data_IF_979174307429
#
_entry.id   IF_979174307429
#
_cell.length_a   1.000
_cell.length_b   1.000
_cell.length_c   1.000
_cell.angle_alpha   90.00
_cell.angle_beta   90.00
_cell.angle_gamma   90.00
#
_symmetry.space_group_name_H-M   'P 1'
#
loop_
_entity.id
_entity.type
_entity.pdbx_description
1 polymer ?
#
# COMPACT_ATOMS: atom_id res chain seq x y z
N UNK A 1 9.99 31.40 5.73
CA UNK A 1 11.08 31.54 4.93
C UNK A 1 10.69 31.52 3.65
N UNK A 2 11.07 32.62 2.53
CA UNK A 2 10.71 33.37 1.27
C UNK A 2 11.03 32.40 0.66
N UNK A 3 10.98 30.78 0.10
CA UNK A 3 10.76 30.20 -0.88
C UNK A 3 10.57 31.22 -2.29
N UNK A 4 11.85 31.32 -3.03
CA UNK A 4 11.30 31.82 -4.34
C UNK A 4 11.41 31.44 -5.25
N UNK A 5 10.43 30.42 -5.53
CA UNK A 5 10.16 29.72 -6.61
C UNK A 5 9.09 30.38 -7.49
N UNK A 6 9.67 30.85 -8.46
CA UNK A 6 8.71 31.46 -9.30
C UNK A 6 7.98 31.15 -10.20
N UNK A 7 6.74 30.83 -10.48
CA UNK A 7 5.92 30.20 -11.48
C UNK A 7 6.51 29.75 -12.47
N UNK A 8 6.68 28.70 -13.22
CA UNK A 8 7.51 28.63 -14.56
C UNK A 8 6.57 28.52 -15.30
N UNK A 9 5.88 29.31 -16.51
CA UNK A 9 5.06 29.63 -17.53
C UNK A 9 6.24 29.32 -19.32
N UNK A 10 4.94 28.55 -20.12
CA UNK A 10 5.45 27.98 -21.09
C UNK A 10 5.43 29.19 -22.07
N UNK A 11 5.53 29.11 -23.21
CA UNK A 11 5.83 30.19 -24.48
C UNK A 11 4.32 30.36 -24.84
N UNK A 12 3.30 29.75 -24.82
CA UNK A 12 1.66 30.04 -24.78
C UNK A 12 0.81 30.75 -23.52
N UNK A 13 2.25 30.66 -22.48
CA UNK A 13 1.67 31.72 -21.06
C UNK A 13 0.83 30.89 -20.15
N UNK A 14 0.81 29.51 -20.68
CA UNK A 14 0.35 27.98 -19.37
C UNK A 14 1.35 28.35 -18.20
N UNK A 15 1.16 28.42 -17.46
CA UNK A 15 1.84 27.99 -15.64
C UNK A 15 2.01 26.43 -16.21
N UNK A 16 2.98 26.18 -16.22
CA UNK A 16 3.52 24.56 -15.89
C UNK A 16 3.57 23.98 -14.67
N UNK A 17 2.69 23.18 -14.32
CA UNK A 17 2.18 22.24 -12.98
C UNK A 17 3.14 21.04 -13.58
N UNK A 18 4.62 20.80 -12.79
CA UNK A 18 5.31 19.67 -12.69
C UNK A 18 4.82 18.61 -11.68
N UNK A 19 4.25 17.19 -12.07
CA UNK A 19 3.76 16.00 -11.47
C UNK A 19 5.34 15.39 -11.15
N UNK A 20 5.47 14.97 -10.62
CA UNK A 20 6.18 13.18 -10.00
C UNK A 20 5.69 12.01 -9.71
N UNK A 21 6.29 11.28 -10.25
CA UNK A 21 5.51 10.07 -10.22
C UNK A 21 6.66 8.83 -9.98
N UNK A 22 5.90 8.11 -8.51
CA UNK A 22 7.16 6.84 -8.91
C UNK A 22 7.23 5.32 -9.43
N UNK A 23 6.31 5.52 -10.93
CA UNK A 23 6.15 4.27 -11.04
C UNK A 23 7.32 4.71 -13.05
N UNK A 24 7.79 3.51 -13.56
CA UNK A 24 7.96 3.72 -15.02
C UNK A 24 7.08 4.24 -15.87
N UNK A 25 7.51 5.02 -16.57
CA UNK A 25 5.92 5.60 -18.22
C UNK A 25 5.24 4.11 -18.76
N UNK A 26 6.70 3.24 -18.91
CA UNK A 26 5.84 2.04 -19.79
C UNK A 26 5.02 0.89 -19.15
N UNK A 27 5.34 0.90 -17.19
CA UNK A 27 4.57 0.35 -16.90
C UNK A 27 2.95 0.92 -16.57
N UNK A 28 1.97 -0.41 -16.54
CA UNK A 28 0.66 -0.24 -16.67
C UNK A 28 0.23 1.01 -15.79
N UNK A 29 0.72 1.34 -14.39
CA UNK A 29 0.42 2.65 -13.83
C UNK A 29 1.17 3.63 -14.74
N UNK A 30 2.19 3.65 -14.95
CA UNK A 30 2.61 4.88 -15.78
C UNK A 30 1.65 5.37 -16.81
N UNK A 31 1.88 4.58 -17.78
CA UNK A 31 0.81 4.87 -18.92
C UNK A 31 -0.62 4.87 -18.33
N UNK A 32 -1.43 5.05 -17.56
CA UNK A 32 -2.67 5.46 -17.10
C UNK A 32 -2.48 6.84 -16.31
N UNK A 33 -0.91 7.22 -15.79
CA UNK A 33 -1.04 8.84 -15.49
C UNK A 33 -0.35 9.48 -16.65
N UNK A 34 -0.16 8.77 -17.26
CA UNK A 34 0.04 10.11 -19.43
C UNK A 34 -1.09 10.26 -19.74
N UNK A 35 -2.19 8.71 -19.94
CA UNK A 35 -3.55 9.33 -20.17
C UNK A 35 -3.98 10.30 -19.66
N UNK A 36 -4.15 10.21 -18.26
CA UNK A 36 -4.89 11.45 -17.18
C UNK A 36 -4.49 12.41 -17.30
N UNK A 37 -3.05 13.17 -17.32
CA UNK A 37 -2.48 13.72 -17.71
C UNK A 37 -2.77 14.56 -18.93
N UNK A 38 -2.30 13.70 -20.41
CA UNK A 38 -2.74 14.01 -21.36
C UNK A 38 -4.34 15.11 -21.75
N UNK A 39 -5.11 13.95 -21.00
CA UNK A 39 -6.56 14.43 -21.17
C UNK A 39 -7.03 15.57 -20.46
N UNK A 40 -5.87 15.82 -19.04
CA UNK A 40 -5.93 17.21 -18.43
C UNK A 40 -5.85 18.19 -19.54
N UNK A 41 -4.58 18.00 -20.03
CA UNK A 41 -3.93 19.19 -20.96
C UNK A 41 -4.85 19.23 -22.44
N UNK A 42 -5.61 18.66 -22.59
CA UNK A 42 -6.77 18.60 -23.82
C UNK A 42 -7.59 18.94 -23.30
N UNK A 43 -7.99 18.99 -21.98
CA UNK A 43 -9.42 19.82 -21.41
C UNK A 43 -9.55 21.19 -21.65
N UNK A 44 -11.10 21.45 -21.62
CA UNK A 44 -11.37 22.90 -21.34
C UNK A 44 -11.10 23.37 -19.97
N UNK A 45 -11.02 22.90 -18.89
CA UNK A 45 -10.37 23.06 -17.65
C UNK A 45 -8.53 23.81 -17.75
N UNK A 46 -7.86 22.74 -18.51
CA UNK A 46 -6.44 23.46 -18.63
C UNK A 46 -6.65 24.70 -19.40
N UNK A 47 -7.66 24.99 -20.32
CA UNK A 47 -7.00 26.03 -21.68
C UNK A 47 -7.88 27.39 -21.05
N UNK A 48 -9.11 27.10 -19.91
CA UNK A 48 -9.78 28.06 -19.14
C UNK A 48 -8.59 28.57 -17.92
N UNK A 49 -7.92 28.09 -17.25
CA UNK A 49 -7.14 28.22 -16.30
C UNK A 49 -5.38 28.93 -16.51
N UNK A 50 -5.26 28.38 -18.05
CA UNK A 50 -3.57 28.53 -18.69
C UNK A 50 -2.67 27.69 -17.92
N UNK A 51 -2.99 26.35 -18.06
CA UNK A 51 -2.68 25.33 -17.02
C UNK A 51 -1.70 24.21 -18.14
N UNK A 52 -0.56 24.18 -17.91
CA UNK A 52 -0.28 22.85 -18.62
C UNK A 52 0.74 21.72 -17.74
N UNK A 53 0.58 20.87 -17.39
CA UNK A 53 1.08 19.55 -16.72
C UNK A 53 2.24 19.00 -17.64
N UNK A 54 3.04 18.63 -16.80
CA UNK A 54 4.86 17.89 -17.26
C UNK A 54 4.73 16.72 -16.35
N UNK A 55 4.78 15.69 -17.00
CA UNK A 55 4.99 14.49 -15.88
C UNK A 55 6.81 14.41 -15.81
N UNK A 56 7.37 13.84 -14.32
CA UNK A 56 8.35 13.17 -14.42
C UNK A 56 8.62 11.81 -13.94
N UNK A 57 8.59 10.72 -14.32
CA UNK A 57 8.46 9.26 -13.90
C UNK A 57 10.18 9.24 -12.99
N UNK A 58 9.74 8.57 -12.12
CA UNK A 58 11.29 8.10 -11.13
C UNK A 58 10.56 6.92 -10.30
N UNK A 59 11.11 6.04 -11.26
CA UNK A 59 10.76 4.52 -11.00
C UNK A 59 11.44 4.11 -9.84
N UNK A 60 10.51 3.84 -8.35
CA UNK A 60 11.53 3.26 -7.20
C UNK A 60 12.68 1.84 -8.10
N UNK A 61 14.40 2.48 -7.32
CA UNK A 61 14.54 1.27 -8.26
C UNK A 61 14.38 0.35 -7.36
N UNK A 62 15.74 -0.60 -7.34
CA UNK A 62 15.58 -2.14 -6.48
C UNK A 62 15.73 -1.84 -4.89
N UNK A 63 16.06 -0.43 -4.69
CA UNK A 63 16.22 0.04 -3.63
C UNK A 63 14.95 0.48 -2.75
N UNK A 64 14.31 -0.17 -1.29
CA UNK A 64 12.83 0.19 -0.77
C UNK A 64 12.86 1.82 -0.96
N UNK A 65 13.81 2.81 -1.10
CA UNK A 65 13.73 4.23 -0.44
C UNK A 65 14.26 5.21 -1.57
N UNK A 66 14.56 4.44 -2.57
CA UNK A 66 15.38 5.38 -4.19
C UNK A 66 14.17 6.52 -4.21
N UNK A 67 12.88 6.39 -4.17
CA UNK A 67 12.12 7.37 -4.53
C UNK A 67 12.40 8.30 -3.52
N UNK A 68 11.95 8.00 -1.90
CA UNK A 68 11.84 8.58 -1.21
C UNK A 68 12.67 9.23 -0.95
N UNK A 69 13.88 8.66 -1.05
CA UNK A 69 15.55 9.54 -0.80
C UNK A 69 15.69 10.37 -1.93
N UNK A 70 15.20 10.62 -3.11
CA UNK A 70 15.18 11.19 -4.08
C UNK A 70 14.58 12.95 -3.20
N UNK A 71 13.21 12.40 -2.93
CA UNK A 71 12.35 13.57 -2.43
C UNK A 71 12.76 14.24 -1.35
N UNK A 72 13.68 13.92 -0.34
CA UNK A 72 14.28 14.18 0.57
C UNK A 72 15.76 14.90 0.12
N UNK A 73 16.21 14.55 -0.90
CA UNK A 73 17.36 15.51 -1.72
C UNK A 73 16.59 16.76 -2.73
N UNK A 74 15.78 16.75 -3.20
CA UNK A 74 15.28 17.81 -3.84
C UNK A 74 14.39 18.44 -2.84
N UNK A 75 13.83 18.52 -1.05
CA UNK A 75 13.52 19.10 -0.51
C UNK A 75 14.51 19.82 0.01
N UNK A 76 15.96 19.23 0.27
CA UNK A 76 17.09 19.85 0.43
C UNK A 76 17.55 21.04 -0.28
N UNK A 77 17.63 20.80 -1.73
CA UNK A 77 18.15 21.64 -2.53
C UNK A 77 16.76 22.67 -3.07
N UNK A 78 15.61 22.45 -2.57
CA UNK A 78 15.26 23.64 -3.26
C UNK A 78 14.18 23.15 -4.56
N UNK A 79 14.00 22.26 -4.45
CA UNK A 79 13.98 21.46 -6.06
C UNK A 79 12.82 20.52 -6.29
N UNK A 80 12.11 20.51 -5.18
CA UNK A 80 10.66 19.39 -5.33
C UNK A 80 10.08 20.45 -5.84
N UNK A 81 9.18 19.36 -7.41
CA UNK A 81 8.25 19.65 -8.01
C UNK A 81 6.38 20.30 -7.42
N UNK A 82 6.06 20.44 -8.19
CA UNK A 82 4.64 21.00 -7.34
C UNK A 82 3.80 20.08 -7.18
N UNK A 83 3.54 18.69 -7.22
CA UNK A 83 2.80 17.69 -7.28
C UNK A 83 3.61 16.32 -7.47
N UNK A 84 3.89 15.98 -5.79
CA UNK A 84 3.92 14.44 -6.06
C UNK A 84 3.39 13.16 -5.48
N UNK A 85 3.78 12.30 -5.99
CA UNK A 85 3.14 10.86 -5.15
C UNK A 85 3.83 10.76 -4.03
N UNK A 86 2.86 9.88 -3.38
CA UNK A 86 3.27 9.55 -2.13
C UNK A 86 2.81 8.41 -1.12
N UNK A 87 3.64 7.42 -0.65
CA UNK A 87 3.11 6.32 -0.09
C UNK A 87 2.28 6.87 1.14
N UNK A 88 0.89 6.55 1.12
CA UNK A 88 -0.02 6.99 2.38
C UNK A 88 0.79 6.83 4.03
N UNK A 89 1.45 5.43 4.31
CA UNK A 89 1.69 5.76 5.98
C UNK A 89 2.81 6.93 5.68
N UNK A 90 3.76 7.86 4.71
CA UNK A 90 4.73 8.27 4.92
C UNK A 90 3.76 9.64 5.26
N UNK A 91 2.59 9.94 5.26
CA UNK A 91 2.16 11.38 5.42
C UNK A 91 2.28 12.11 6.73
N UNK A 92 2.36 11.68 7.83
CA UNK A 92 2.93 12.33 8.97
C UNK A 92 4.53 12.50 8.88
N UNK A 93 4.79 11.61 8.03
CA UNK A 93 6.78 12.34 7.86
C UNK A 93 7.05 13.37 7.00
N UNK A 94 6.09 12.97 6.01
CA UNK A 94 6.48 14.40 4.48
C UNK A 94 5.46 15.71 5.23
N UNK A 95 4.88 15.70 6.15
CA UNK A 95 4.16 16.60 6.51
C UNK A 95 5.17 17.21 7.61
N UNK A 96 5.36 16.70 8.11
CA UNK A 96 6.04 17.23 9.67
C UNK A 96 7.01 17.23 9.37
N UNK A 97 8.18 16.95 7.86
CA UNK A 97 9.36 17.30 7.84
C UNK A 97 9.57 18.68 6.58
N UNK A 98 8.42 19.13 6.22
CA UNK A 98 8.12 19.95 5.26
C UNK A 98 8.00 19.89 3.92
N UNK A 99 7.94 18.04 3.64
CA UNK A 99 7.95 17.82 2.07
C UNK A 99 6.40 18.48 1.50
N UNK A 100 5.59 18.12 2.13
CA UNK A 100 3.90 18.09 1.96
C UNK A 100 3.49 19.58 2.71
N UNK A 101 2.65 20.03 1.73
CA UNK A 101 1.55 21.38 1.90
C UNK A 101 -0.16 20.79 2.18
N UNK A 102 0.09 21.39 3.35
CA UNK A 102 -1.85 21.34 3.74
C UNK A 102 -2.47 21.97 2.52
N UNK A 103 -3.24 21.15 2.40
CA UNK A 103 -4.15 21.44 1.24
C UNK A 103 -5.36 21.87 1.42
N UNK A 104 -5.85 21.48 2.87
CA UNK A 104 -7.46 21.81 3.11
C UNK A 104 -8.45 22.70 3.00
N UNK A 105 -8.10 24.06 2.61
CA UNK A 105 -8.27 25.05 1.98
C UNK A 105 -8.29 25.22 0.23
N UNK A 106 -7.38 24.08 0.18
CA UNK A 106 -7.82 24.21 -1.75
C UNK A 106 -8.40 23.14 -2.43
N UNK A 107 -8.68 22.14 -1.56
CA UNK A 107 -9.68 20.75 -2.51
C UNK A 107 -10.89 21.55 -1.86
N UNK A 108 -12.08 20.87 -2.48
CA UNK A 108 -13.00 21.62 -2.31
C UNK A 108 -14.18 20.36 -1.39
N UNK A 109 -14.82 21.00 -0.52
CA UNK A 109 -15.30 20.06 0.31
C UNK A 109 -16.28 19.07 -0.19
N UNK A 110 -16.75 19.03 -1.08
CA UNK A 110 -17.59 17.98 -2.20
C UNK A 110 -16.09 16.79 -2.76
N UNK A 111 -15.21 16.79 -2.77
CA UNK A 111 -14.27 16.21 -3.21
C UNK A 111 -13.77 15.60 -2.09
N UNK A 112 -13.04 16.32 -0.75
CA UNK A 112 -12.79 15.45 0.25
C UNK A 112 -14.09 14.36 0.93
N UNK A 113 -15.45 14.91 0.33
CA UNK A 113 -16.60 14.46 1.04
C UNK A 113 -16.70 12.78 0.80
N UNK A 114 -16.04 12.63 -0.65
CA UNK A 114 -16.87 11.59 -1.50
C UNK A 114 -15.73 10.81 -1.18
N UNK A 115 -14.36 11.06 -0.83
CA UNK A 115 -13.09 9.83 -0.30
C UNK A 115 -13.56 9.20 1.31
N UNK A 116 -13.02 7.92 1.43
CA UNK A 116 -13.32 7.10 2.31
C UNK A 116 -12.24 7.78 3.28
N UNK A 117 -12.76 7.83 4.77
CA UNK A 117 -12.39 9.01 6.09
C UNK A 117 -10.95 7.84 6.18
N UNK A 118 -10.42 6.60 6.23
CA UNK A 118 -9.71 5.76 6.54
C UNK A 118 -8.67 6.32 5.67
N UNK A 119 -8.50 6.41 4.42
CA UNK A 119 -8.32 6.74 3.22
C UNK A 119 -7.68 7.78 2.90
N UNK A 120 -7.97 8.88 3.32
CA UNK A 120 -7.91 10.36 3.18
C UNK A 120 -6.03 10.69 4.53
N UNK A 121 -5.33 11.91 3.68
CA UNK A 121 -3.84 11.63 4.74
C UNK A 121 -4.04 12.94 4.73
N UNK A 122 -4.04 12.68 6.31
CA UNK A 122 -4.31 13.77 7.49
C UNK A 122 -3.27 13.35 8.09
N UNK A 123 -2.63 14.29 8.74
CA UNK A 123 -1.89 14.75 9.68
C UNK A 123 -1.99 16.13 10.60
N UNK A 124 -2.62 15.56 12.19
CA UNK A 124 -2.75 16.85 12.78
C UNK A 124 -3.67 17.81 12.63
N UNK A 125 -5.31 16.87 12.04
CA UNK A 125 -6.37 17.10 11.42
C UNK A 125 -6.38 17.77 10.36
N UNK A 126 -5.54 17.79 9.38
CA UNK A 126 -5.30 18.88 7.90
C UNK A 126 -4.84 17.56 7.39
N UNK A 127 -5.04 18.30 6.08
CA UNK A 127 -5.45 16.91 4.79
C UNK A 127 -3.95 17.69 4.05
N UNK A 128 -3.15 16.75 4.12
CA UNK A 128 -2.08 16.70 2.88
C UNK A 128 -2.17 15.41 2.11
N UNK A 129 -2.96 15.03 1.44
CA UNK A 129 -3.15 14.63 -0.24
C UNK A 129 -4.26 13.57 -0.05
N UNK A 130 -4.70 13.25 -1.39
CA UNK A 130 -5.97 12.61 -1.51
C UNK A 130 -4.95 11.16 -2.47
N UNK A 131 -5.86 10.19 -2.29
CA UNK A 131 -5.69 9.05 -2.56
C UNK A 131 -5.33 8.61 -3.87
N UNK A 132 -5.13 8.07 -4.65
CA UNK A 132 -4.87 7.81 -6.25
C UNK A 132 -5.37 6.48 -6.28
N UNK A 133 -5.52 5.67 -5.55
CA UNK A 133 -6.12 4.19 -5.55
C UNK A 133 -6.26 3.94 -4.27
N UNK A 134 -6.84 2.95 -3.61
CA UNK A 134 -6.59 2.00 -2.34
C UNK A 134 -6.07 0.77 -2.74
N UNK A 135 -5.60 0.10 -1.91
CA UNK A 135 -5.21 -0.99 -1.91
C UNK A 135 -5.96 -2.11 -0.45
N UNK A 136 -6.14 -2.98 -1.28
CA UNK A 136 -6.65 -3.88 -0.12
C UNK A 136 -6.01 -5.31 -0.48
N UNK A 137 -4.87 -6.24 0.56
CA UNK A 137 -4.60 -7.50 -0.01
C UNK A 137 -5.48 -8.41 0.64
N UNK A 138 -4.82 -9.63 0.00
CA UNK A 138 -5.46 -10.95 0.78
C UNK A 138 -5.07 -12.10 0.08
N UNK A 139 -5.35 -13.31 0.78
CA UNK A 139 -4.70 -14.45 0.42
C UNK A 139 -5.04 -15.30 -1.02
N UNK A 140 -4.84 -14.99 -1.71
CA UNK A 140 -5.18 -16.18 -3.20
C UNK A 140 -4.70 -17.58 -3.19
N UNK A 141 -5.65 -17.97 -3.73
CA UNK A 141 -5.70 -19.28 -3.79
C UNK A 141 -5.85 -20.29 -5.15
N UNK A 142 -5.59 -21.29 -5.28
CA UNK A 142 -5.74 -21.74 -6.21
C UNK A 142 -6.85 -22.88 -6.31
N UNK A 143 -7.70 -22.95 -6.77
CA UNK A 143 -9.22 -23.70 -6.35
C UNK A 143 -8.91 -25.32 -6.54
N UNK A 144 -8.08 -25.83 -8.00
CA UNK A 144 -8.08 -26.64 -8.36
C UNK A 144 -7.11 -27.64 -7.48
N UNK A 145 -5.82 -27.49 -6.94
CA UNK A 145 -5.39 -27.34 -5.49
C UNK A 145 -6.22 -27.51 -4.37
N UNK A 146 -7.10 -26.86 -3.88
CA UNK A 146 -8.00 -27.09 -2.66
C UNK A 146 -9.16 -28.41 -3.07
N UNK A 147 -9.56 -28.17 -4.32
CA UNK A 147 -10.60 -29.21 -5.06
C UNK A 147 -9.76 -30.92 -4.91
N UNK A 148 -8.66 -30.72 -4.90
CA UNK A 148 -8.38 -32.25 -5.21
C UNK A 148 -7.50 -32.61 -4.11
N UNK A 149 -7.19 -32.09 -2.84
CA UNK A 149 -6.97 -31.83 -1.46
C UNK A 149 -8.56 -31.72 -0.89
N UNK A 150 -9.65 -32.17 -1.21
CA UNK A 150 -11.03 -32.02 -0.35
C UNK A 150 -11.37 -30.73 0.14
N UNK A 151 -10.88 -29.49 -0.22
CA UNK A 151 -10.52 -28.45 1.30
C UNK A 151 -11.34 -27.32 0.68
N UNK A 152 -11.45 -27.27 -0.73
CA UNK A 152 -12.26 -26.09 -1.47
C UNK A 152 -13.82 -25.63 -0.97
N UNK A 153 -14.44 -26.44 -0.60
CA UNK A 153 -15.77 -26.45 0.19
C UNK A 153 -15.82 -25.34 1.73
N UNK A 154 -14.52 -26.11 2.23
CA UNK A 154 -14.31 -25.24 3.55
C UNK A 154 -14.09 -23.49 3.24
N UNK A 155 -13.73 -23.55 2.10
CA UNK A 155 -12.82 -21.65 2.03
C UNK A 155 -13.28 -20.66 0.95
N UNK A 156 -14.60 -21.59 -0.46
CA UNK A 156 -15.35 -21.06 -1.39
C UNK A 156 -16.18 -20.20 -1.30
N UNK A 157 -16.61 -20.01 0.10
CA UNK A 157 -17.65 -18.70 0.08
C UNK A 157 -17.28 -17.32 1.24
N UNK A 158 -15.85 -17.66 1.70
CA UNK A 158 -15.43 -17.35 2.88
C UNK A 158 -15.26 -15.53 2.44
N UNK A 159 -16.28 -15.06 3.13
CA UNK A 159 -16.06 -13.41 3.28
C UNK A 159 -15.46 -12.37 4.53
N UNK A 160 -15.40 -11.54 4.62
CA UNK A 160 -14.65 -10.92 5.95
C UNK A 160 -15.74 -10.99 6.77
N UNK A 161 -16.96 -11.00 6.81
CA UNK A 161 -17.77 -11.55 7.69
C UNK A 161 -17.70 -12.62 8.49
N UNK A 162 -17.50 -13.51 7.75
CA UNK A 162 -16.95 -15.26 8.35
C UNK A 162 -15.52 -15.82 7.72
N UNK A 163 -14.52 -14.64 7.85
CA UNK A 163 -13.22 -14.82 7.67
C UNK A 163 -12.53 -16.32 8.71
N UNK A 164 -12.15 -16.92 8.32
CA UNK A 164 -10.92 -17.97 9.12
C UNK A 164 -10.65 -17.46 10.35
N UNK A 165 -9.87 -18.31 11.18
CA UNK A 165 -8.95 -18.09 12.09
C UNK A 165 -7.71 -18.46 12.13
N UNK A 166 -6.41 -17.66 12.36
CA UNK A 166 -5.35 -17.97 12.08
C UNK A 166 -5.07 -19.67 12.64
N UNK A 167 -6.03 -20.42 13.64
CA UNK A 167 -5.81 -21.33 13.60
C UNK A 167 -6.36 -22.85 12.45
N UNK A 168 -7.69 -21.93 11.62
CA UNK A 168 -7.77 -22.45 10.79
C UNK A 168 -6.96 -22.50 9.48
N UNK A 169 -6.33 -21.36 9.50
CA UNK A 169 -5.77 -20.70 8.25
C UNK A 169 -4.40 -21.71 8.21
N UNK A 170 -3.70 -21.82 9.80
CA UNK A 170 -2.53 -23.08 10.08
C UNK A 170 -2.59 -24.75 9.86
N UNK A 171 -4.19 -24.59 9.93
CA UNK A 171 -4.67 -26.46 9.75
C UNK A 171 -4.74 -26.61 8.52
N UNK A 172 -5.08 -25.67 7.24
CA UNK A 172 -5.47 -25.48 5.88
C UNK A 172 -3.98 -25.98 5.51
N UNK A 173 -2.81 -25.24 6.13
CA UNK A 173 -1.86 -25.00 5.47
C UNK A 173 -0.91 -26.54 5.71
N UNK A 174 -1.18 -26.79 7.01
CA UNK A 174 -0.45 -28.62 7.31
C UNK A 174 -1.62 -29.22 6.19
N UNK A 175 -2.85 -29.43 5.99
CA UNK A 175 -2.95 -30.37 5.18
C UNK A 175 -3.36 -30.54 3.34
N UNK A 176 -2.39 -28.77 3.37
CA UNK A 176 -2.25 -29.06 1.83
C UNK A 176 -0.18 -29.38 1.62
N UNK A 177 0.13 -29.16 2.57
CA UNK A 177 1.85 -29.86 2.55
C UNK A 177 1.88 -30.71 1.24
N UNK A 178 1.27 -32.33 1.37
CA UNK A 178 1.53 -33.26 0.49
C UNK A 178 1.06 -32.42 -0.59
N UNK A 179 0.18 -31.85 -0.94
CA UNK A 179 -0.90 -31.69 -2.35
C UNK A 179 0.27 -30.36 -3.40
N UNK A 180 0.94 -29.77 -2.75
CA UNK A 180 1.55 -28.71 -3.43
C UNK A 180 3.13 -28.46 -2.68
N UNK A 181 3.66 -27.67 -4.14
CA UNK A 181 5.50 -27.67 -3.44
C UNK A 181 5.41 -26.01 -2.48
N UNK A 182 4.84 -25.83 -1.94
CA UNK A 182 4.55 -24.91 -1.40
C UNK A 182 3.04 -24.63 -0.43
N UNK A 183 2.65 -24.71 0.98
CA UNK A 183 0.93 -24.06 1.41
C UNK A 183 1.17 -23.09 0.74
N UNK A 184 1.57 -21.94 1.09
CA UNK A 184 1.42 -20.32 0.64
C UNK A 184 2.82 -20.00 1.03
N UNK A 185 2.84 -18.86 -0.79
CA UNK A 185 4.24 -17.61 -0.34
C UNK A 185 3.79 -16.50 0.44
N UNK A 186 4.17 -15.95 1.38
CA UNK A 186 4.03 -14.72 2.25
C UNK A 186 5.19 -13.48 1.78
N UNK A 187 5.50 -14.17 0.36
CA UNK A 187 6.44 -12.64 0.09
C UNK A 187 7.24 -12.16 0.97
N UNK A 188 7.93 -13.21 1.55
CA UNK A 188 9.06 -13.05 2.71
C UNK A 188 10.52 -12.61 2.12
N UNK A 189 10.69 -12.90 0.59
CA UNK A 189 11.61 -12.73 -0.16
C UNK A 189 11.69 -11.14 -0.48
N UNK A 190 10.71 -10.88 -0.20
CA UNK A 190 10.55 -9.12 -0.31
C UNK A 190 10.93 -8.15 1.38
N UNK A 191 11.95 -9.24 2.01
CA UNK A 191 11.91 -8.15 3.61
C UNK A 191 12.87 -7.17 3.09
N UNK A 192 13.17 -6.77 1.97
CA UNK A 192 14.03 -5.36 1.75
C UNK A 192 13.41 -4.57 1.57
N UNK A 193 11.89 -4.87 0.69
CA UNK A 193 11.11 -3.35 0.24
C UNK A 193 10.00 -3.71 1.51
N UNK A 194 8.71 -2.16 1.54
CA UNK A 194 7.83 -1.64 2.15
C UNK A 194 6.86 -2.77 1.68
N UNK A 195 6.58 -3.59 0.71
CA UNK A 195 5.69 -5.09 0.41
C UNK A 195 5.73 -5.48 1.62
N UNK A 196 6.72 -6.06 2.47
CA UNK A 196 6.71 -6.79 3.17
C UNK A 196 6.07 -6.44 4.96
N UNK A 197 6.28 -4.53 5.11
CA UNK A 197 5.75 -4.40 6.07
C UNK A 197 4.38 -4.63 5.52
N UNK A 198 3.74 -3.71 4.36
CA UNK A 198 2.24 -4.03 3.81
C UNK A 198 1.77 -5.45 3.75
N UNK A 199 2.36 -6.26 3.41
CA UNK A 199 1.40 -7.35 3.44
C UNK A 199 1.58 -8.39 4.75
N UNK A 200 2.17 -7.88 5.63
CA UNK A 200 2.69 -9.12 7.16
C UNK A 200 2.32 -8.17 8.29
N UNK A 201 1.45 -6.70 8.17
CA UNK A 201 1.75 -5.89 9.46
C UNK A 201 -0.15 -6.61 9.70
N UNK A 202 -0.74 -7.01 8.69
CA UNK A 202 -2.23 -7.69 9.75
C UNK A 202 -2.00 -8.53 10.59
N UNK A 203 -1.20 -9.55 10.10
CA UNK A 203 -1.19 -10.83 10.94
C UNK A 203 -0.54 -10.18 12.29
N UNK A 204 0.46 -9.74 12.66
CA UNK A 204 0.84 -9.41 13.67
C UNK A 204 -0.31 -8.18 14.75
N UNK A 205 -1.08 -7.59 13.67
CA UNK A 205 -2.66 -7.01 14.61
C UNK A 205 -3.47 -7.58 15.01
N UNK A 206 -4.02 -8.78 13.60
CA UNK A 206 -4.85 -9.65 14.31
C UNK A 206 -4.69 -10.97 15.46
N UNK A 207 -3.68 -10.86 15.88
CA UNK A 207 -2.97 -11.58 16.78
C UNK A 207 -2.85 -11.00 18.33
N UNK A 208 -3.27 -9.58 18.69
CA UNK A 208 -2.98 -8.71 19.65
C UNK A 208 -1.94 -7.86 19.75
N UNK A 209 -0.80 -7.90 18.82
CA UNK A 209 0.10 -7.12 18.66
C UNK A 209 0.34 -6.01 18.56
N UNK A 210 1.05 -4.71 18.70
CA UNK A 210 0.74 -3.50 18.25
C UNK A 210 2.20 -3.26 17.80
N UNK A 211 2.17 -2.20 17.31
CA UNK A 211 3.64 -1.36 17.26
C UNK A 211 4.07 -0.43 18.34
N UNK A 212 3.45 1.01 17.90
CA UNK A 212 3.65 2.21 18.45
C UNK A 212 2.44 2.56 19.32
N UNK A 213 2.94 3.71 20.17
CA UNK A 213 1.96 4.76 20.94
C UNK A 213 0.92 5.51 19.65
N UNK A 214 -0.28 5.74 20.33
CA UNK A 214 -1.11 6.17 19.41
C UNK A 214 -0.73 7.92 18.74
N UNK A 215 0.47 8.44 19.60
CA UNK A 215 1.62 9.83 18.63
C UNK A 215 2.62 9.05 18.35
N UNK A 216 2.60 8.22 17.92
CA UNK A 216 4.14 7.12 16.86
C UNK A 216 5.08 7.48 17.41
N UNK A 217 5.21 7.93 18.67
CA UNK A 217 6.46 7.78 19.63
C UNK A 217 7.09 7.25 20.31
N UNK A 218 6.38 6.12 20.66
CA UNK A 218 6.90 5.03 21.73
C UNK A 218 6.92 4.12 20.75
N UNK A 219 7.80 2.96 20.92
CA UNK A 219 8.12 1.69 20.73
C UNK A 219 8.05 0.80 21.58
N UNK A 220 8.53 0.80 22.55
CA UNK A 220 8.79 0.05 23.60
C UNK A 220 7.69 -0.09 24.44
N UNK A 221 6.92 -1.30 24.58
CA UNK A 221 6.12 -1.90 25.38
C UNK A 221 4.94 -2.05 24.27
N UNK A 222 5.10 -1.71 23.23
CA UNK A 222 4.04 -2.03 22.17
C UNK A 222 4.73 -3.21 20.93
N UNK A 223 5.77 -2.48 20.57
CA UNK A 223 6.33 -3.44 18.85
C UNK A 223 6.91 -4.79 20.06
N UNK A 224 7.58 -4.44 21.10
CA UNK A 224 8.37 -5.53 21.79
C UNK A 224 7.27 -6.29 22.75
N UNK A 225 5.84 -5.94 22.89
CA UNK A 225 5.02 -6.48 24.18
C UNK A 225 4.85 -8.25 23.56
N UNK A 226 4.35 -8.62 24.61
CA UNK A 226 4.57 -10.08 24.39
C UNK A 226 3.61 -10.51 23.45
N UNK A 227 2.15 -10.27 23.19
CA UNK A 227 1.91 -10.46 21.95
C UNK A 227 2.47 -10.25 20.65
N UNK A 228 3.66 -9.32 20.52
CA UNK A 228 3.88 -9.16 19.55
C UNK A 228 5.21 -9.78 18.87
N UNK A 229 5.88 -9.87 19.77
CA UNK A 229 6.25 -11.38 19.81
C UNK A 229 6.12 -12.37 19.57
N UNK A 230 5.12 -12.80 19.95
CA UNK A 230 4.28 -14.33 19.53
C UNK A 230 3.69 -14.33 18.20
N UNK A 231 3.27 -13.09 17.95
CA UNK A 231 2.94 -13.30 16.11
C UNK A 231 4.08 -13.23 15.36
N UNK A 232 5.70 -12.48 15.78
CA UNK A 232 6.15 -12.37 14.57
C UNK A 232 6.98 -14.05 14.78
N UNK A 233 6.70 -14.57 16.26
CA UNK A 233 7.19 -16.29 16.18
C UNK A 233 6.47 -16.94 15.23
N UNK A 234 5.66 -16.77 15.26
CA UNK A 234 4.60 -17.60 14.47
C UNK A 234 5.04 -17.60 12.79
N UNK A 235 5.23 -16.61 12.41
CA UNK A 235 5.73 -16.45 10.99
C UNK A 235 7.44 -17.31 10.79
N UNK A 236 7.82 -17.40 11.77
CA UNK A 236 9.15 -18.48 11.97
C UNK A 236 8.29 -19.87 11.95
N UNK A 237 7.67 -20.03 12.77
CA UNK A 237 6.93 -21.46 13.12
C UNK A 237 6.66 -22.01 11.79
N UNK A 238 5.94 -21.04 11.10
CA UNK A 238 5.30 -21.25 9.42
C UNK A 238 6.07 -22.05 8.72
N UNK A 239 7.25 -21.09 8.48
CA UNK A 239 8.66 -21.52 8.25
C UNK A 239 9.44 -23.03 8.37
N UNK A 240 9.65 -22.83 9.64
CA UNK A 240 10.09 -24.22 10.21
C UNK A 240 8.88 -25.59 10.03
N UNK A 241 7.44 -25.44 10.16
CA UNK A 241 6.78 -26.27 9.69
C UNK A 241 6.97 -26.90 7.92
N UNK A 242 7.39 -25.39 7.40
CA UNK A 242 7.28 -26.40 5.64
C UNK A 242 5.99 -25.40 5.55
N UNK A 243 4.54 -24.22 5.98
CA UNK A 243 4.47 -23.90 5.28
C UNK A 243 4.23 -22.51 4.10
N UNK A 244 5.41 -22.09 3.90
CA UNK A 244 5.81 -20.82 3.64
C UNK A 244 8.02 -21.27 3.70
N UNK A 245 8.25 -20.48 2.79
CA UNK A 245 9.45 -20.32 2.70
C UNK A 245 9.88 -18.88 2.21
N UNK A 246 11.32 -18.44 3.12
CA UNK A 246 11.95 -17.21 2.41
C UNK A 246 12.39 -17.34 1.13
N UNK A 247 12.69 -18.55 0.37
CA UNK A 247 13.28 -19.33 -0.83
C UNK A 247 11.91 -19.41 -2.11
N UNK A 248 10.94 -19.00 -1.35
CA UNK A 248 9.98 -19.11 -2.55
C UNK A 248 10.00 -18.37 -4.02
N UNK A 249 9.42 -19.00 -5.04
CA UNK A 249 9.31 -18.78 -6.52
C UNK A 249 8.13 -17.74 -6.36
N UNK A 250 8.47 -16.42 -6.86
CA UNK A 250 7.61 -15.15 -6.98
C UNK A 250 6.80 -15.75 -8.25
N UNK A 251 6.88 -16.80 -8.98
CA UNK A 251 6.12 -16.81 -10.10
C UNK A 251 5.09 -18.37 -9.50
N UNK A 252 5.64 -18.79 -7.97
CA UNK A 252 5.28 -20.67 -7.93
C UNK A 252 3.53 -20.33 -7.68
N UNK A 253 2.89 -19.37 -7.04
CA UNK A 253 1.55 -19.64 -7.27
C UNK A 253 0.82 -19.28 -8.84
N UNK A 254 1.45 -18.11 -9.82
CA UNK A 254 1.08 -17.90 -11.32
C UNK A 254 1.22 -19.65 -11.60
N UNK A 255 2.52 -20.19 -11.48
CA UNK A 255 2.49 -21.58 -12.36
C UNK A 255 1.74 -22.64 -12.13
N UNK A 256 0.77 -22.43 -11.03
CA UNK A 256 -0.35 -23.54 -10.35
C UNK A 256 0.87 -24.32 -8.81
N UNK A 257 1.61 -24.06 -8.84
CA UNK A 257 2.80 -24.98 -8.17
C UNK A 257 2.47 -24.74 -6.32
N UNK A 258 1.95 -23.71 -6.17
CA UNK A 258 1.43 -23.01 -4.43
C UNK A 258 0.39 -22.94 -4.79
N UNK A 259 -0.02 -23.41 -3.35
CA UNK A 259 -1.81 -23.50 -3.21
C UNK A 259 -2.12 -22.21 -3.13
N UNK A 260 -1.29 -21.03 -2.37
CA UNK A 260 -1.80 -20.12 -1.59
C UNK A 260 -0.38 -18.83 -2.23
N UNK A 261 -1.19 -17.88 -2.10
CA UNK A 261 -0.30 -16.24 -1.98
C UNK A 261 -1.15 -15.56 -1.82
N UNK A 262 -0.12 -14.65 -0.78
CA UNK A 262 -0.39 -13.29 -0.10
C UNK A 262 0.21 -12.20 -1.37
N UNK A 263 -1.14 -11.32 -1.35
CA UNK A 263 -0.71 -10.13 -2.71
C UNK A 263 -1.63 -9.24 -2.49
N UNK A 264 -1.72 -8.43 -2.85
CA UNK A 264 -2.60 -7.18 -3.42
C UNK A 264 -3.43 -7.29 -4.28
N UNK A 265 -4.56 -6.36 -4.70
CA UNK A 265 -5.00 -6.69 -6.30
C UNK A 265 -4.30 -6.17 -7.41
N UNK A 266 -3.20 -5.67 -7.61
CA UNK A 266 -2.29 -5.81 -8.26
C UNK A 266 -1.99 -7.01 -9.64
N UNK A 267 -2.20 -7.96 -8.02
CA UNK A 267 -1.99 -9.48 -8.51
C UNK A 267 -3.35 -9.97 -10.11
N UNK A 268 -4.41 -9.63 -9.58
CA UNK A 268 -5.27 -9.53 -10.61
C UNK A 268 -5.16 -9.49 -12.35
N UNK A 269 -4.93 -8.20 -12.53
CA UNK A 269 -4.47 -8.41 -14.19
C UNK A 269 -3.17 -8.84 -14.32
N UNK A 270 -2.41 -9.61 -13.22
CA UNK A 270 -1.36 -9.89 -13.43
C UNK A 270 -1.61 -11.52 -14.34
N UNK A 271 -2.81 -12.20 -13.04
CA UNK A 271 -2.72 -13.49 -13.51
C UNK A 271 -3.59 -13.78 -15.05
N UNK A 272 -4.59 -12.61 -14.76
CA UNK A 272 -5.69 -12.55 -16.05
C UNK A 272 -5.22 -12.36 -17.65
N UNK A 273 -4.08 -11.51 -17.49
CA UNK A 273 -3.01 -11.15 -19.20
C UNK A 273 -2.11 -11.77 -18.99
N UNK A 274 -1.29 -13.02 -17.92
CA UNK A 274 -0.03 -13.88 -18.02
C UNK A 274 -0.45 -14.68 -17.98
N UNK A 275 -0.77 -15.38 -17.14
CA UNK A 275 -1.47 -16.83 -16.44
C UNK A 275 -2.63 -17.29 -17.00
N UNK A 276 -3.09 -17.08 -17.61
CA UNK A 276 -4.49 -17.15 -17.94
C UNK A 276 -4.52 -18.96 -18.55
N UNK A 277 -3.79 -19.30 -19.22
CA UNK A 277 -3.30 -21.16 -19.20
C UNK A 277 -3.28 -22.44 -18.25
N UNK A 278 -2.20 -21.45 -17.22
CA UNK A 278 -1.86 -21.84 -15.65
C UNK A 278 -3.20 -21.69 -14.74
N UNK A 279 -4.20 -20.87 -14.88
CA UNK A 279 -4.87 -20.60 -13.70
C UNK A 279 -5.99 -20.24 -14.20
N UNK A 280 -6.67 -20.04 -15.31
CA UNK A 280 -7.42 -19.67 -15.76
C UNK A 280 -8.20 -18.74 -14.79
N UNK A 281 -9.67 -19.16 -14.99
CA UNK A 281 -10.89 -18.73 -14.05
C UNK A 281 -10.31 -19.33 -12.07
N UNK A 282 -9.51 -20.91 -12.37
CA UNK A 282 -9.99 -21.40 -10.89
C UNK A 282 -8.78 -20.99 -10.32
N UNK A 283 -9.25 -19.74 -9.24
CA UNK A 283 -8.78 -18.90 -8.35
C UNK A 283 -9.54 -18.13 -7.97
N UNK A 284 -9.56 -17.73 -6.61
CA UNK A 284 -10.17 -16.90 -6.08
C UNK A 284 -8.82 -16.01 -4.90
N UNK A 285 -9.56 -15.09 -4.39
CA UNK A 285 -9.19 -14.66 -2.89
C UNK A 285 -9.96 -14.87 -1.36
N UNK A 286 -9.08 -15.00 -0.43
CA UNK A 286 -9.59 -15.46 0.98
C UNK A 286 -9.20 -14.26 1.90
N UNK A 287 -10.08 -14.03 2.91
CA UNK A 287 -9.51 -12.23 3.53
C UNK A 287 -8.04 -13.42 4.79
N UNK A 288 -7.90 -11.72 5.26
CA UNK A 288 -6.83 -12.06 6.16
C UNK A 288 -7.47 -13.05 7.20
N UNK A 289 -6.28 -13.82 7.86
CA UNK A 289 -7.28 -15.22 8.73
C UNK A 289 -7.20 -14.04 9.98
N UNK A 290 -8.47 -14.10 10.92
CA UNK A 290 -8.42 -13.43 11.91
C UNK A 290 -7.97 -13.98 13.60
N UNK A 291 -7.43 -13.10 14.50
CA UNK A 291 -7.16 -13.79 15.89
C UNK A 291 -8.04 -13.38 16.44
N UNK A 292 -7.61 -12.10 17.77
CA UNK A 292 -8.40 -11.99 18.82
C UNK A 292 -8.96 -10.27 18.48
N UNK A 293 -8.35 -10.14 17.04
CA UNK A 293 -9.39 -9.13 16.12
C UNK A 293 -8.79 -9.18 14.69
N UNK A 294 -10.04 -9.02 13.60
CA UNK A 294 -9.56 -8.71 12.36
C UNK A 294 -8.70 -7.71 11.66
N UNK A 295 -7.82 -7.97 11.13
CA UNK A 295 -6.96 -6.84 10.29
C UNK A 295 -6.61 -7.02 9.02
N UNK A 296 -6.83 -6.09 8.06
CA UNK A 296 -6.42 -6.26 6.67
C UNK A 296 -5.49 -4.92 6.20
N UNK A 297 -4.63 -5.50 4.92
CA UNK A 297 -3.71 -4.55 5.00
C UNK A 297 -4.49 -3.36 3.96
N UNK A 298 -4.19 -2.15 4.06
CA UNK A 298 -4.95 -0.97 3.41
C UNK A 298 -3.78 0.02 3.90
N UNK A 299 -3.80 1.29 2.50
CA UNK A 299 -2.76 2.27 2.50
C UNK A 299 -2.22 1.95 0.97
N UNK A 300 -2.31 3.06 0.50
CA UNK A 300 -1.81 3.10 -1.10
C UNK A 300 -1.26 4.27 -1.01
N UNK A 301 -0.66 4.82 -2.56
CA UNK A 301 -0.49 5.74 -2.74
C UNK A 301 -1.12 6.98 -3.58
N UNK A 302 -0.86 8.56 -3.02
CA UNK A 302 -1.84 9.44 -2.86
C UNK A 302 -1.13 10.58 -3.85
N UNK A 303 -1.37 10.98 -4.17
CA UNK A 303 -1.35 12.89 -4.87
C UNK A 303 -1.03 13.59 -3.81
N UNK A 304 0.41 14.82 -3.35
CA UNK A 304 -0.13 15.71 -2.56
C UNK A 304 0.82 16.58 -2.94
N UNK A 305 0.98 18.26 -2.88
CA UNK A 305 1.24 18.69 -3.29
C UNK A 305 2.37 19.37 -2.36
N UNK A 306 3.64 20.08 -2.80
CA UNK A 306 4.99 20.22 -2.32
C UNK A 306 4.85 21.58 -1.71
N UNK A 307 5.34 22.02 -0.46
CA UNK A 307 5.51 23.13 -0.40
C UNK A 307 6.71 24.13 -0.79
N UNK A 308 6.96 23.40 -2.03
CA UNK A 308 7.78 24.43 -3.18
C UNK A 308 6.95 24.33 -4.01
N UNK A 309 5.90 24.03 -4.28
CA UNK A 309 5.03 24.58 -5.44
C UNK A 309 4.83 26.02 -5.26
N UNK A 310 5.13 26.85 -5.79
CA UNK A 310 5.15 28.28 -6.58
C UNK A 310 3.49 28.84 -7.08
N UNK A 311 2.87 27.68 -7.87
CA UNK A 311 1.65 27.94 -8.25
C UNK A 311 0.11 27.02 -7.45
N UNK A 312 0.20 27.54 -6.04
CA UNK A 312 -0.68 26.36 -5.39
C UNK A 312 -2.41 26.42 -5.66
N UNK A 313 -2.58 27.54 -6.60
CA UNK A 313 -4.30 27.50 -6.96
C UNK A 313 -4.35 26.72 -8.18
N UNK A 314 -3.30 26.68 -9.26
CA UNK A 314 -3.01 25.79 -10.31
C UNK A 314 -2.81 24.30 -9.88
N UNK A 315 -1.90 24.27 -9.01
CA UNK A 315 -1.99 23.36 -8.94
C UNK A 315 -3.14 21.89 -8.27
N UNK A 316 -3.74 22.73 -7.25
CA UNK A 316 -4.66 21.88 -6.84
C UNK A 316 -6.07 22.28 -7.50
N UNK A 317 -5.96 22.74 -8.89
CA UNK A 317 -7.07 22.31 -10.17
C UNK A 317 -6.11 20.87 -10.79
N UNK A 318 -5.11 21.10 -10.60
CA UNK A 318 -4.45 19.65 -11.15
C UNK A 318 -4.68 18.61 -10.38
N UNK A 319 -4.48 18.96 -9.10
CA UNK A 319 -4.61 17.65 -7.75
C UNK A 319 -5.89 16.77 -7.58
N UNK A 320 -7.16 18.01 -8.25
CA UNK A 320 -8.34 17.73 -8.04
C UNK A 320 -8.89 16.74 -9.39
N UNK A 321 -8.10 17.14 -10.18
CA UNK A 321 -8.37 16.05 -11.88
C UNK A 321 -7.71 15.03 -11.64
N UNK A 322 -6.50 14.63 -11.14
CA UNK A 322 -6.00 13.81 -10.91
C UNK A 322 -6.52 12.33 -9.88
N UNK A 323 -7.11 13.03 -9.00
CA UNK A 323 -7.66 12.23 -7.96
C UNK A 323 -9.42 12.07 -8.85
N UNK A 324 -9.67 12.76 -9.37
CA UNK A 324 -10.98 12.64 -9.75
C UNK A 324 -11.89 11.74 -10.06
N UNK A 325 -13.11 11.53 -9.96
CA UNK A 325 -14.21 10.04 -10.19
C UNK A 325 -13.44 9.44 -11.67
N UNK A 326 -13.77 9.99 -12.98
CA UNK A 326 -13.19 9.66 -13.97
C UNK A 326 -11.66 9.13 -13.91
N UNK A 327 -10.43 9.77 -13.25
CA UNK A 327 -9.19 9.65 -12.80
C UNK A 327 -9.06 8.48 -12.14
N UNK A 328 -10.00 8.34 -11.04
CA UNK A 328 -9.98 6.99 -9.91
C UNK A 328 -10.40 6.06 -10.82
N UNK A 329 -11.56 5.92 -11.66
CA UNK A 329 -11.93 4.27 -12.09
C UNK A 329 -10.56 3.89 -13.71
N UNK A 330 -10.24 5.37 -14.09
CA UNK A 330 -9.26 4.90 -15.07
C UNK A 330 -7.79 3.96 -14.63
N UNK A 331 -7.19 4.37 -13.47
CA UNK A 331 -6.01 3.93 -12.84
C UNK A 331 -6.31 2.56 -12.19
N UNK A 332 -7.27 2.51 -11.90
CA UNK A 332 -7.97 1.26 -11.09
C UNK A 332 -8.55 0.17 -11.87
N UNK A 333 -8.83 0.79 -13.11
CA UNK A 333 -9.13 -0.63 -14.61
C UNK A 333 -7.71 -1.42 -14.38
N UNK A 334 -6.23 0.18 -14.69
CA UNK A 334 -5.10 -0.45 -14.99
C UNK A 334 -4.24 -0.98 -14.46
N UNK A 335 -4.01 -1.30 -13.08
CA UNK A 335 -4.02 -1.36 -11.78
C UNK A 335 -4.63 -2.71 -10.61
N UNK A 336 -5.67 -2.98 -11.20
CA UNK A 336 -6.59 -3.93 -10.27
C UNK A 336 -6.77 -3.17 -8.73
N UNK A 337 -6.02 -2.30 -8.58
CA UNK A 337 -6.21 -1.46 -7.16
C UNK A 337 -7.59 -0.74 -7.12
N UNK A 338 -8.09 -0.36 -5.55
CA UNK A 338 -9.33 -0.37 -5.30
C UNK A 338 -9.63 1.50 -5.52
N UNK A 339 -10.94 1.87 -6.16
CA UNK A 339 -10.96 3.62 -5.59
C UNK A 339 -11.58 3.74 -4.33
N UNK A 340 -10.53 4.82 -4.18
CA UNK A 340 -10.54 5.42 -2.97
C UNK A 340 -11.72 6.30 -2.54
N UNK A 341 -12.74 6.56 -3.57
CA UNK A 341 -14.18 7.42 -3.35
C UNK A 341 -14.92 6.71 -3.74
N UNK A 342 -16.05 7.15 -3.11
CA UNK A 342 -17.33 6.78 -3.30
C UNK A 342 -18.11 6.29 -4.93
N UNK A 343 -18.00 7.88 -5.50
CA UNK A 343 -18.41 7.85 -6.64
C UNK A 343 -17.48 6.76 -7.55
N UNK A 344 -16.53 6.31 -7.98
CA UNK A 344 -15.78 5.61 -8.46
C UNK A 344 -15.97 4.23 -8.15
N UNK A 345 -16.23 3.73 -6.91
CA UNK A 345 -16.64 2.81 -6.30
C UNK A 345 -18.30 1.49 -7.03
N UNK A 346 -19.09 3.33 -7.23
CA UNK A 346 -20.26 2.99 -7.93
C UNK A 346 -20.25 2.85 -9.07
N UNK A 347 -19.35 3.78 -9.65
CA UNK A 347 -19.50 3.22 -11.71
C UNK A 347 -18.12 1.76 -11.52
N UNK A 348 -17.64 1.45 -10.60
CA UNK A 348 -17.15 0.30 -11.28
C UNK A 348 -18.07 -0.73 -10.73
N UNK A 349 -19.29 -0.72 -9.72
CA UNK A 349 -20.23 -2.16 -9.22
C UNK A 349 -19.40 -3.14 -9.02
N UNK A 350 -19.09 -3.51 -8.48
CA UNK A 350 -18.33 -4.93 -8.62
C UNK A 350 -19.27 -6.00 -8.06
N UNK A 351 -19.20 -7.24 -8.82
CA UNK A 351 -19.97 -8.45 -8.84
C UNK A 351 -19.53 -9.33 -7.41
N UNK A 352 -20.62 -9.53 -6.73
CA UNK A 352 -20.63 -10.09 -5.43
C UNK A 352 -20.34 -11.11 -5.38
N UNK A 353 -18.71 -11.90 -5.17
CA UNK A 353 -18.30 -13.21 -5.31
C UNK A 353 -17.00 -12.93 -5.68
N UNK A 354 -17.04 -12.08 -6.38
CA UNK A 354 -15.79 -11.83 -7.81
C UNK A 354 -14.51 -11.63 -6.72
N UNK A 355 -13.21 -11.53 -7.16
CA UNK A 355 -11.84 -11.59 -6.41
C UNK A 355 -11.73 -9.98 -5.92
N UNK A 356 -12.31 -8.83 -6.71
CA UNK A 356 -12.46 -7.61 -6.35
C UNK A 356 -13.66 -7.17 -5.48
N UNK A 357 -14.34 -7.82 -5.27
CA UNK A 357 -15.40 -7.29 -4.71
C UNK A 357 -15.05 -8.38 -3.13
N UNK A 358 -14.44 -8.94 -3.15
CA UNK A 358 -13.96 -9.36 -1.74
C UNK A 358 -12.68 -8.66 -1.23
N UNK A 359 -11.93 -7.58 -1.91
CA UNK A 359 -11.11 -7.31 -1.51
C UNK A 359 -11.44 -5.55 -1.14
N UNK A 360 -12.49 -5.24 -1.92
CA UNK A 360 -13.40 -4.06 -1.19
C UNK A 360 -14.28 -4.24 0.30
N UNK A 361 -15.13 -5.75 0.04
CA UNK A 361 -15.93 -5.51 1.30
C UNK A 361 -14.46 -5.51 2.74
N UNK A 362 -13.66 -6.51 2.48
CA UNK A 362 -12.58 -6.41 3.27
C UNK A 362 -12.13 -5.40 3.56
N UNK A 363 -11.84 -4.13 2.88
CA UNK A 363 -11.41 -2.85 3.03
C UNK A 363 -12.50 -2.22 4.15
N UNK A 364 -13.30 -1.93 3.93
CA UNK A 364 -14.10 -1.46 4.12
C UNK A 364 -14.81 -2.18 5.78
N UNK A 365 -14.74 -3.68 5.83
CA UNK A 365 -14.95 -3.92 7.00
C UNK A 365 -13.44 -4.09 8.02
N UNK A 366 -12.51 -4.79 7.66
CA UNK A 366 -11.45 -4.71 8.02
C UNK A 366 -9.98 -4.30 8.66
N UNK A 367 -10.06 -3.07 6.87
CA UNK A 367 -8.95 -2.41 6.51
C UNK A 367 -8.78 -1.55 7.64
N UNK A 368 -7.04 -1.72 7.99
CA UNK A 368 -6.44 -1.18 8.96
C UNK A 368 -5.20 -0.99 8.50
N UNK A 369 -5.33 0.82 8.56
CA UNK A 369 -3.74 1.56 8.19
C UNK A 369 -2.07 1.39 8.99
N UNK A 370 -1.11 1.01 8.49
CA UNK A 370 0.06 1.07 8.98
C UNK A 370 0.08 2.37 9.97
N UNK A 371 0.81 2.12 10.99
CA UNK A 371 0.39 2.65 12.11
C UNK A 371 1.34 4.54 11.87
N UNK A 372 0.53 5.44 12.52
CA UNK A 372 0.80 6.63 12.15
C UNK A 372 2.13 6.75 12.98
N UNK A 373 2.96 7.66 12.11
CA UNK A 373 4.48 8.17 12.97
C UNK A 373 4.76 9.19 12.29
N UNK A 374 5.53 9.84 12.77
CA UNK A 374 6.80 11.07 12.25
C UNK A 374 8.22 10.47 11.70
N UNK A 375 8.37 9.35 11.91
CA UNK A 375 8.81 8.43 11.66
C UNK A 375 8.75 7.01 10.56
N UNK A 376 8.12 7.13 9.85
CA UNK A 376 7.31 6.23 9.32
C UNK A 376 9.00 5.53 8.34
N UNK A 377 10.25 5.80 8.38
CA UNK A 377 10.53 4.73 7.63
C UNK A 377 11.44 4.21 8.13
N UNK A 378 11.80 4.87 9.55
CA UNK A 378 12.23 4.11 10.62
C UNK A 378 11.51 3.02 11.24
N UNK A 379 10.39 3.16 11.06
CA UNK A 379 8.98 2.26 11.62
C UNK A 379 9.26 0.86 10.81
N UNK A 380 8.89 1.52 9.41
CA UNK A 380 9.23 0.01 7.88
C UNK A 380 10.35 -0.35 8.32
N UNK A 381 11.37 0.23 8.55
CA UNK A 381 12.91 -0.38 8.22
C UNK A 381 13.02 -1.31 9.67
N UNK A 382 12.64 -0.97 10.84
CA UNK A 382 12.68 -2.10 11.94
C UNK A 382 11.64 -3.41 11.78
N UNK A 383 10.62 -2.88 11.42
CA UNK A 383 9.53 -4.09 11.12
C UNK A 383 10.45 -5.23 9.84
N UNK A 384 10.89 -4.73 8.70
CA UNK A 384 11.91 -5.55 7.97
C UNK A 384 12.87 -6.21 8.41
N UNK A 385 13.42 -5.45 9.35
CA UNK A 385 14.55 -6.40 10.07
C UNK A 385 14.58 -7.17 10.82
N UNK A 386 12.76 -7.39 11.45
CA UNK A 386 12.43 -8.60 12.17
C UNK A 386 12.37 -9.81 11.40
N UNK A 387 11.75 -9.11 10.07
CA UNK A 387 11.20 -9.97 8.97
C UNK A 387 12.92 -10.77 8.71
N UNK A 388 13.68 -10.08 8.39
CA UNK A 388 14.95 -10.49 7.63
C UNK A 388 15.73 -11.03 8.52
N UNK A 389 15.72 -10.74 9.78
CA UNK A 389 16.56 -11.33 11.35
C UNK A 389 15.96 -13.18 11.08
N UNK A 390 14.14 -13.44 11.19
CA UNK A 390 13.84 -14.73 11.34
C UNK A 390 14.06 -15.29 10.23
N UNK A 391 14.79 -14.94 9.00
CA UNK A 391 15.62 -16.28 8.05
C UNK A 391 16.79 -17.29 9.29
N UNK A 392 17.37 -16.42 9.43
CA UNK A 392 18.39 -17.04 10.12
C UNK A 392 18.65 -17.49 11.90
N UNK A 393 17.51 -16.70 12.64
CA UNK A 393 17.11 -17.23 13.54
C UNK A 393 15.88 -17.47 13.98
N UNK A 394 15.83 -18.30 15.05
CA UNK A 394 14.45 -18.90 15.19
C UNK A 394 13.72 -17.83 16.57
N UNK A 395 14.98 -17.53 17.05
CA UNK A 395 14.12 -16.47 18.59
C UNK A 395 14.01 -15.16 18.14
N UNK A 396 12.68 -14.75 17.76
CA UNK A 396 11.83 -13.75 17.58
C UNK A 396 11.90 -12.90 18.79
N UNK A 397 12.16 -13.32 19.74
CA UNK A 397 11.95 -12.16 20.74
C UNK A 397 13.65 -11.58 21.14
N UNK A 398 14.60 -12.24 20.92
CA UNK A 398 15.81 -11.60 20.94
C UNK A 398 15.80 -10.60 19.54
N UNK A 399 15.54 -10.66 18.12
CA UNK A 399 15.28 -9.94 17.02
C UNK A 399 14.43 -8.65 17.45
N UNK A 400 12.94 -9.15 17.76
CA UNK A 400 12.12 -7.82 18.38
C UNK A 400 12.94 -6.69 18.89
N UNK A 401 13.19 -7.54 20.10
CA UNK A 401 13.90 -6.61 21.61
C UNK A 401 15.06 -5.61 20.51
N UNK A 402 15.95 -6.10 19.75
CA UNK A 402 16.92 -5.41 19.20
C UNK A 402 16.48 -4.01 18.50
N UNK A 403 15.51 -4.44 17.39
CA UNK A 403 14.92 -3.61 16.57
C UNK A 403 13.99 -2.65 17.63
N UNK A 404 13.43 -2.78 18.24
CA UNK A 404 12.58 -1.65 19.06
C UNK A 404 13.46 -1.02 20.08
N UNK A 405 14.76 -1.50 20.14
CA UNK A 405 15.70 -0.40 20.73
C UNK A 405 16.11 0.53 19.77
N UNK A 406 16.42 0.01 18.54
CA UNK A 406 16.62 0.94 17.72
C UNK A 406 16.03 1.32 16.81
N UNK A 407 14.82 1.48 16.60
CA UNK A 407 13.83 2.43 16.84
C UNK A 407 13.09 3.34 17.43
N UNK A 408 13.22 2.85 18.81
CA UNK A 408 13.10 4.28 20.21
C UNK A 408 14.52 5.15 20.09
N UNK A 409 15.44 4.73 20.11
CA UNK A 409 16.50 5.45 19.83
C UNK A 409 16.19 6.08 18.41
N UNK A 410 15.51 5.89 17.67
CA UNK A 410 15.64 6.64 16.59
C UNK A 410 14.29 7.92 16.54
N UNK A 411 13.55 7.13 17.12
CA UNK A 411 12.14 8.03 17.62
C UNK A 411 12.36 8.72 18.55
N UNK A 412 13.44 8.99 19.78
CA UNK A 412 13.90 9.71 20.75
C UNK A 412 14.63 11.20 20.20
N UNK A 413 15.15 10.32 19.13
CA UNK A 413 16.01 11.70 18.62
C UNK A 413 14.91 13.17 17.43
N UNK A 414 14.16 12.61 17.44
CA UNK A 414 12.94 13.55 16.79
C UNK A 414 12.36 14.39 17.91
N UNK A 415 11.96 14.01 19.31
CA UNK A 415 12.21 14.95 20.37
C UNK A 415 12.81 16.01 20.72
N UNK A 416 13.96 16.28 19.96
CA UNK A 416 15.41 16.84 20.02
C UNK A 416 15.60 17.95 19.27
#
# INVERSE_FOLDING_TARGET
SGDNNEPVVDEDGNTIVQVMVHVAQQSAEGMAYNRITDSFNASDTAKENKIRVRVRYSPRSNSATGYETELIAMMNQGTLPDIITFDAPNTWSYASSGILEDVSDLISEETQNDFFEISKNTYEGKLYGLPIQESSAGIYYNKKIFRDAGLLNRVENMTADNAWTIAEFESICAELKDDCALPIDLQLYMANDETATYLLYPFILAQGGSFLSEDGMTARGYLNSAATIAAFQKIRNWVDSGYTSYDASDVGFYTGQYAMYLSSGWSIPEIRNQYTQQLGEDWGILPYPKGTRAASATGSWSFGMTTQCASREEAAIVLEWLVSTDSSVSITDATGMIPARKSAIEQKNYTAGSPEYLLYDQLNKTGTVRPGTIAYPEFSSAFRGIINGLRNDSNASSIVSTQTTTLQNNLDRYER
#
